data_IF_640897762500
#
_entry.id   IF_640897762500
#
_cell.length_a   1.000
_cell.length_b   1.000
_cell.length_c   1.000
_cell.angle_alpha   90.00
_cell.angle_beta   90.00
_cell.angle_gamma   90.00
#
_symmetry.space_group_name_H-M   'P 1'
#
loop_
_entity.id
_entity.type
_entity.pdbx_description
1 polymer ?
#
# COMPACT_ATOMS: atom_id res chain seq x y z
N UNK A 1 0.86 17.48 17.32
CA UNK A 1 -0.11 18.95 17.44
C UNK A 1 0.14 19.21 15.87
N UNK A 2 1.78 19.64 15.53
CA UNK A 2 1.89 20.05 13.85
C UNK A 2 1.25 18.95 13.11
N UNK A 3 1.42 17.74 13.15
CA UNK A 3 1.03 16.78 12.17
C UNK A 3 -0.27 16.71 11.90
N UNK A 4 -1.20 16.74 12.91
CA UNK A 4 -2.58 16.89 12.81
C UNK A 4 -2.90 18.68 11.81
N UNK A 5 -2.26 19.41 12.12
CA UNK A 5 -2.73 21.12 11.47
C UNK A 5 -2.01 20.86 10.19
N UNK A 6 -1.18 19.56 9.73
CA UNK A 6 -0.75 19.54 8.42
C UNK A 6 -1.95 18.61 7.08
N UNK A 7 -2.20 17.96 7.68
CA UNK A 7 -3.83 16.85 7.69
C UNK A 7 -5.18 17.81 7.20
N UNK A 8 -4.91 18.64 7.97
CA UNK A 8 -6.66 19.46 7.53
C UNK A 8 -6.15 20.68 6.54
N UNK A 9 -4.71 20.40 5.93
CA UNK A 9 -4.01 21.56 5.21
C UNK A 9 -4.19 20.55 3.60
N UNK A 10 -3.93 19.32 3.32
CA UNK A 10 -4.01 18.50 2.33
C UNK A 10 -5.17 17.74 1.84
N UNK A 11 -5.23 17.87 0.49
CA UNK A 11 -6.45 17.45 -0.15
C UNK A 11 -6.53 15.93 0.04
N UNK A 12 -5.38 14.98 -0.02
CA UNK A 12 -5.75 13.44 0.06
C UNK A 12 -4.30 13.19 0.71
N UNK A 13 -3.69 11.71 1.38
CA UNK A 13 -2.69 11.68 1.84
C UNK A 13 -2.73 9.86 1.37
N UNK A 14 -1.53 9.62 1.50
CA UNK A 14 -0.91 8.84 1.11
C UNK A 14 -0.15 7.49 2.16
N UNK A 15 -0.86 6.49 2.64
CA UNK A 15 0.32 6.22 3.36
C UNK A 15 0.43 4.62 3.36
N UNK A 16 1.78 4.77 3.37
CA UNK A 16 2.05 2.57 3.06
C UNK A 16 2.93 2.03 4.03
N UNK A 17 2.41 1.08 4.07
CA UNK A 17 2.69 -0.51 4.73
C UNK A 17 2.98 -0.40 6.74
N UNK A 18 3.91 0.33 7.52
CA UNK A 18 4.15 0.34 8.72
C UNK A 18 3.25 2.11 8.88
N UNK A 19 3.48 3.02 7.84
CA UNK A 19 2.78 3.88 8.16
C UNK A 19 1.13 4.33 7.34
N UNK A 20 0.64 2.53 7.35
CA UNK A 20 -0.63 3.10 6.94
C UNK A 20 -0.96 2.36 8.29
N UNK A 21 -0.49 1.31 8.69
CA UNK A 21 -1.07 0.57 10.04
C UNK A 21 -0.81 1.90 11.04
N UNK A 22 0.01 2.65 11.26
CA UNK A 22 0.20 3.73 12.08
C UNK A 22 -0.62 5.15 11.84
N UNK A 23 -1.26 4.98 10.57
CA UNK A 23 -2.45 6.29 10.35
C UNK A 23 -3.65 5.17 10.27
N UNK A 24 -3.99 4.22 10.37
CA UNK A 24 -5.28 3.79 10.76
C UNK A 24 -5.48 3.93 12.09
N UNK A 25 -4.66 3.73 13.13
CA UNK A 25 -4.65 3.24 14.43
C UNK A 25 -4.55 5.20 14.79
N UNK A 26 -4.05 5.48 14.88
CA UNK A 26 -3.64 7.17 14.92
C UNK A 26 -5.46 7.62 14.65
N UNK A 27 -6.00 7.45 13.41
CA UNK A 27 -7.19 8.41 12.67
C UNK A 27 -8.36 7.31 13.28
N UNK A 28 -8.10 6.19 13.68
CA UNK A 28 -9.67 5.38 13.61
C UNK A 28 -9.62 4.28 14.77
N UNK A 29 -8.39 4.33 15.72
CA UNK A 29 -7.88 3.30 16.55
C UNK A 29 -7.98 1.71 16.18
N UNK A 30 -7.90 1.48 14.26
CA UNK A 30 -7.24 0.27 14.42
C UNK A 30 -6.16 -0.48 14.97
N UNK A 31 -6.30 -1.27 15.46
CA UNK A 31 -4.89 -1.73 16.33
C UNK A 31 -3.86 -2.71 15.21
N UNK A 32 -2.79 -2.70 15.30
CA UNK A 32 -1.89 -3.59 14.60
C UNK A 32 -1.43 -5.19 15.40
N UNK A 33 -1.27 -5.93 14.51
CA UNK A 33 -1.25 -7.57 15.17
C UNK A 33 0.62 -7.84 14.70
N UNK A 34 0.87 -8.75 15.79
CA UNK A 34 2.17 -9.25 15.34
C UNK A 34 1.63 -10.65 14.46
N UNK A 35 2.47 -10.60 13.62
CA UNK A 35 2.23 -12.32 12.27
C UNK A 35 3.53 -12.93 12.97
N UNK A 36 2.92 -14.45 13.21
CA UNK A 36 3.98 -15.10 13.64
C UNK A 36 4.76 -15.35 12.61
N UNK A 37 5.18 -15.44 10.99
CA UNK A 37 6.10 -15.75 10.41
C UNK A 37 5.85 -13.83 9.52
N UNK A 38 7.29 -13.04 9.25
CA UNK A 38 7.14 -12.31 8.18
C UNK A 38 6.48 -12.57 6.76
N UNK A 39 5.44 -11.98 6.18
CA UNK A 39 4.82 -11.68 5.37
C UNK A 39 6.31 -11.12 4.13
N UNK A 40 6.65 -11.47 3.42
CA UNK A 40 8.21 -11.05 2.08
C UNK A 40 7.44 -11.80 1.09
N UNK A 41 7.73 -11.44 -0.07
CA UNK A 41 7.31 -11.77 -1.07
C UNK A 41 6.48 -10.87 -2.23
N UNK A 42 5.91 -11.33 -2.75
CA UNK A 42 5.07 -10.91 -4.23
C UNK A 42 3.75 -11.32 -4.42
N UNK A 43 2.67 -11.18 -3.94
CA UNK A 43 1.48 -11.69 -3.33
C UNK A 43 0.26 -10.85 -4.50
N UNK A 44 -0.19 -12.17 -5.18
CA UNK A 44 -1.74 -11.88 -6.12
C UNK A 44 -2.86 -11.33 -5.01
N UNK A 45 -3.29 -10.46 -5.98
CA UNK A 45 -4.26 -9.14 -4.89
C UNK A 45 -5.71 -9.56 -5.96
N UNK A 46 -6.69 -9.30 -5.34
CA UNK A 46 -7.73 -9.30 -6.20
C UNK A 46 -8.55 -7.63 -5.66
N UNK A 47 -9.37 -6.60 -6.38
CA UNK A 47 -10.40 -5.50 -6.45
C UNK A 47 -11.64 -5.88 -5.42
N UNK A 48 -12.08 -6.05 -4.70
CA UNK A 48 -13.12 -5.79 -3.67
C UNK A 48 -14.69 -5.00 -4.38
N UNK A 49 -14.18 -3.79 -5.27
CA UNK A 49 -14.98 -3.24 -5.38
C UNK A 49 -14.89 -2.76 -6.97
N UNK A 50 -15.67 -2.61 -7.79
CA UNK A 50 -15.10 -2.27 -9.65
C UNK A 50 -15.44 -0.98 -9.25
N UNK A 51 -14.73 -0.38 -10.74
CA UNK A 51 -15.19 1.32 -10.81
C UNK A 51 -14.40 2.10 -9.90
N UNK A 52 -13.28 2.35 -8.89
CA UNK A 52 -13.11 2.54 -8.07
C UNK A 52 -12.02 3.81 -8.83
N UNK A 53 -12.13 5.22 -8.88
CA UNK A 53 -10.74 5.88 -9.60
C UNK A 53 -9.45 5.38 -9.33
N UNK A 54 -9.38 4.79 -8.31
CA UNK A 54 -7.61 4.62 -7.76
C UNK A 54 -7.19 2.97 -8.34
N UNK A 55 -7.92 2.22 -8.94
CA UNK A 55 -8.00 1.01 -9.89
C UNK A 55 -7.88 1.34 -11.07
N UNK A 56 -8.51 2.65 -11.86
CA UNK A 56 -8.69 2.55 -13.06
C UNK A 56 -7.83 1.97 -14.07
N UNK A 57 -8.14 1.26 -15.19
CA UNK A 57 -6.67 0.66 -16.19
C UNK A 57 -6.09 -0.68 -15.40
N UNK A 58 -6.44 -0.93 -13.82
CA UNK A 58 -6.06 -2.62 -13.09
C UNK A 58 -6.68 -3.82 -13.91
N UNK A 59 -6.65 -4.89 -14.12
CA UNK A 59 -6.76 -6.28 -14.28
C UNK A 59 -7.09 -6.66 -12.75
N UNK A 60 -8.57 -7.24 -13.17
CA UNK A 60 -8.92 -8.22 -12.31
C UNK A 60 -8.27 -8.73 -11.10
N UNK A 61 -6.93 -9.01 -11.47
CA UNK A 61 -5.75 -9.64 -10.44
C UNK A 61 -4.40 -8.64 -10.68
N UNK A 62 -3.73 -8.49 -9.80
CA UNK A 62 -2.69 -7.98 -9.81
C UNK A 62 -1.46 -8.24 -8.63
N UNK A 63 -0.09 -8.28 -8.52
CA UNK A 63 0.60 -8.03 -8.40
C UNK A 63 1.39 -7.27 -7.38
N UNK A 64 1.46 -7.62 -5.92
CA UNK A 64 2.15 -6.28 -5.32
C UNK A 64 3.57 -7.24 -4.23
N UNK A 65 4.67 -6.48 -3.87
CA UNK A 65 5.90 -6.88 -2.92
C UNK A 65 4.77 -6.54 -1.70
N UNK A 66 5.22 -7.22 -0.89
CA UNK A 66 5.25 -7.01 0.81
C UNK A 66 6.38 -6.89 1.62
N UNK A 67 6.83 -6.74 2.44
CA UNK A 67 7.80 -7.15 3.43
C UNK A 67 7.51 -6.60 4.80
N UNK A 68 6.40 -7.07 5.44
CA UNK A 68 6.00 -7.26 6.99
C UNK A 68 6.11 -8.02 8.09
N UNK A 69 6.03 -7.48 9.64
CA UNK A 69 5.85 -8.42 10.77
C UNK A 69 4.64 -8.27 11.33
N UNK A 70 3.65 -7.23 10.62
CA UNK A 70 2.62 -6.98 11.52
C UNK A 70 1.38 -6.77 9.88
N UNK A 71 0.36 -6.98 10.51
CA UNK A 71 -0.94 -7.28 9.85
C UNK A 71 -1.65 -5.95 10.84
N UNK A 72 -3.41 -5.90 9.78
CA UNK A 72 -4.52 -5.43 10.31
C UNK A 72 -5.53 -6.41 10.38
N UNK A 73 -6.71 -6.51 10.59
CA UNK A 73 -7.74 -7.72 10.79
C UNK A 73 -8.70 -6.73 9.97
N UNK A 74 -9.62 -7.87 9.27
CA UNK A 74 -10.98 -7.04 8.43
C UNK A 74 -11.45 -6.71 9.51
N UNK A 75 -12.18 -7.68 10.53
CA UNK A 75 -12.97 -7.31 11.32
C UNK A 75 -12.97 -5.63 11.81
N UNK A 76 -11.60 -5.43 12.20
CA UNK A 76 -11.60 -4.04 12.89
C UNK A 76 -11.61 -3.03 11.99
N UNK A 77 -11.33 -3.14 10.72
CA UNK A 77 -11.50 -2.30 9.46
C UNK A 77 -13.39 -2.32 8.95
N UNK A 78 -14.25 -2.88 8.86
CA UNK A 78 -15.44 -3.21 8.98
C UNK A 78 -16.29 -2.77 10.00
N UNK A 79 -15.40 -2.54 11.39
CA UNK A 79 -16.53 -1.88 12.35
C UNK A 79 -16.22 -0.63 12.32
N UNK A 80 -15.48 0.02 11.38
CA UNK A 80 -15.17 1.52 10.81
C UNK A 80 -16.30 2.10 9.71
N UNK A 81 -17.62 2.80 9.97
CA UNK A 81 -17.94 2.75 8.56
C UNK A 81 -17.32 3.71 7.72
N UNK A 82 -16.78 4.95 8.22
CA UNK A 82 -15.81 5.77 7.03
C UNK A 82 -14.86 5.00 6.16
N UNK A 83 -14.61 3.63 6.63
CA UNK A 83 -13.54 3.24 5.61
C UNK A 83 -14.08 2.29 4.95
N UNK A 84 -13.48 1.62 3.20
CA UNK A 84 -13.61 0.69 2.97
C UNK A 84 -12.72 -0.06 2.37
N UNK A 85 -12.31 -1.47 2.48
CA UNK A 85 -11.39 -2.09 1.69
C UNK A 85 -11.83 -2.12 0.49
N UNK A 86 -10.63 -1.72 -0.34
CA UNK A 86 -10.76 -2.06 -1.78
C UNK A 86 -10.29 -2.86 -2.14
N UNK A 87 -8.89 -3.39 -1.66
CA UNK A 87 -8.47 -4.52 -1.99
C UNK A 87 -7.85 -5.51 -1.12
N UNK A 88 -7.60 -6.81 -1.54
CA UNK A 88 -7.21 -7.76 -0.47
C UNK A 88 -6.05 -8.76 -1.37
N UNK A 89 -5.73 -10.03 -0.39
CA UNK A 89 -4.88 -11.20 -0.51
C UNK A 89 -5.83 -12.01 -0.22
N UNK A 90 -5.77 -13.53 -0.65
CA UNK A 90 -5.97 -14.68 0.40
C UNK A 90 -4.09 -15.04 1.28
N UNK A 91 -3.46 -14.54 0.54
CA UNK A 91 -2.02 -14.78 1.45
C UNK A 91 -1.24 -12.85 2.25
N UNK A 92 -1.63 -12.61 1.74
CA UNK A 92 -1.07 -11.43 2.42
C UNK A 92 -2.24 -10.35 3.27
N UNK A 93 -3.65 -10.82 2.97
CA UNK A 93 -4.32 -9.85 3.41
C UNK A 93 -4.74 -9.35 3.08
N UNK A 94 -5.43 -8.16 3.56
CA UNK A 94 -5.68 -6.08 3.29
C UNK A 94 -4.54 -5.67 2.57
N UNK A 95 -5.56 -5.52 1.38
CA UNK A 95 -3.71 -3.96 0.70
C UNK A 95 -4.39 -2.94 0.67
N UNK A 96 -5.67 -2.22 0.22
CA UNK A 96 -5.98 -1.15 0.10
C UNK A 96 -6.79 -0.56 1.40
N UNK A 97 -7.11 0.12 2.15
CA UNK A 97 -7.64 0.34 2.63
C UNK A 97 -8.30 2.12 2.14
N UNK A 98 -9.29 2.16 2.36
CA UNK A 98 -9.99 4.44 1.90
C UNK A 98 -10.52 4.36 2.76
N UNK A 99 -10.62 5.72 3.06
CA UNK A 99 -11.86 6.47 3.64
C UNK A 99 -12.88 6.71 2.76
N UNK A 100 -13.88 6.67 3.07
CA UNK A 100 -15.22 6.97 1.72
C UNK A 100 -15.27 8.13 1.65
N UNK A 101 -14.77 9.07 1.87
CA UNK A 101 -14.62 10.37 1.10
C UNK A 101 -13.35 10.74 0.34
N UNK A 102 -12.60 9.73 0.08
CA UNK A 102 -11.01 10.01 -0.79
C UNK A 102 -10.47 10.45 -0.27
N UNK A 103 -10.28 11.01 1.16
CA UNK A 103 -8.89 11.65 1.23
C UNK A 103 -7.57 10.94 1.87
N UNK A 104 -8.28 9.83 2.66
CA UNK A 104 -7.06 9.05 3.26
C UNK A 104 -7.26 7.73 2.78
N UNK A 105 -5.73 7.70 2.21
CA UNK A 105 -5.41 5.83 1.23
C UNK A 105 -4.63 5.48 2.22
N UNK A 106 -4.92 4.16 2.78
CA UNK A 106 -3.66 3.20 3.20
C UNK A 106 -3.43 1.97 3.10
N UNK A 107 -2.46 1.65 2.34
CA UNK A 107 -1.43 0.47 1.33
C UNK A 107 -0.81 -0.56 2.33
N UNK A 108 -1.09 -1.77 2.47
CA UNK A 108 -0.30 -2.02 3.58
C UNK A 108 0.98 -3.10 2.89
N UNK A 109 0.96 -3.26 1.49
CA UNK A 109 2.04 -3.26 0.41
C UNK A 109 3.16 -2.64 0.11
N UNK A 110 3.93 -2.51 -0.91
CA UNK A 110 5.01 -1.81 -1.28
C UNK A 110 5.58 -1.89 -2.67
N UNK A 111 3.95 -1.16 -3.55
CA UNK A 111 4.44 -0.80 -4.81
C UNK A 111 5.33 0.08 -5.27
N UNK A 112 5.72 0.58 -4.57
CA UNK A 112 7.23 1.85 -4.82
C UNK A 112 8.56 1.08 -4.64
N UNK A 113 8.39 -0.51 -4.62
CA UNK A 113 9.62 -1.55 -4.57
C UNK A 113 10.44 -1.33 -6.18
N UNK A 114 11.85 -1.18 -6.09
CA UNK A 114 12.70 -1.71 -6.79
C UNK A 114 13.14 -3.11 -6.85
N UNK A 115 13.24 -3.95 -8.52
CA UNK A 115 13.06 -4.99 -8.63
C UNK A 115 14.12 -6.02 -7.55
N UNK A 116 15.61 -4.89 -6.98
CA UNK A 116 16.14 -5.77 -6.09
C UNK A 116 16.04 -5.22 -4.32
N UNK A 117 15.06 -5.12 -3.82
CA UNK A 117 14.83 -4.09 -2.52
C UNK A 117 14.20 -5.83 -1.99
N UNK A 118 14.08 -6.32 -2.16
CA UNK A 118 13.31 -7.84 -1.89
C UNK A 118 14.67 -8.86 -1.15
N UNK A 119 15.31 -8.74 -1.89
CA UNK A 119 16.50 -9.74 -2.03
C UNK A 119 17.44 -8.76 -1.56
N UNK A 120 17.78 -7.64 -1.17
CA UNK A 120 18.61 -6.81 -0.53
C UNK A 120 18.02 -6.86 0.74
N UNK A 121 16.62 -7.08 1.29
CA UNK A 121 15.88 -6.87 2.61
C UNK A 121 16.44 -8.85 3.30
N UNK A 122 15.96 -9.51 2.32
CA UNK A 122 16.22 -10.93 2.57
C UNK A 122 17.66 -10.74 3.36
N UNK A 123 18.80 -10.54 2.28
CA UNK A 123 19.82 -11.14 2.69
C UNK A 123 20.52 -10.16 4.08
N UNK A 124 20.24 -9.09 4.24
CA UNK A 124 20.37 -7.78 5.15
C UNK A 124 19.59 -9.12 6.56
N UNK A 125 18.60 -9.22 6.59
CA UNK A 125 17.60 -10.02 7.64
C UNK A 125 18.47 -11.58 7.87
N UNK A 126 18.94 -11.91 6.94
CA UNK A 126 19.93 -13.25 7.06
C UNK A 126 21.28 -13.13 7.76
N UNK A 127 21.81 -11.77 7.01
CA UNK A 127 23.26 -11.42 7.79
C UNK A 127 23.04 -11.39 8.50
N UNK A 128 21.81 -10.63 9.63
CA UNK A 128 21.66 -10.30 11.17
C UNK A 128 21.57 -11.51 11.67
N UNK A 129 21.42 -12.99 11.36
CA UNK A 129 21.20 -14.25 11.60
C UNK A 129 19.64 -14.01 11.83
N UNK A 130 18.86 -13.71 11.64
CA UNK A 130 17.06 -13.79 11.59
C UNK A 130 16.83 -15.08 11.05
N UNK A 131 15.57 -15.47 11.52
CA UNK A 131 15.15 -16.68 10.97
C UNK A 131 13.98 -16.12 9.69
N UNK A 132 14.63 -16.00 8.58
CA UNK A 132 13.48 -15.75 7.81
C UNK A 132 13.39 -16.22 6.06
N UNK A 133 12.28 -16.35 5.77
CA UNK A 133 11.88 -17.65 4.64
C UNK A 133 12.97 -16.76 2.97
N UNK A 134 12.72 -17.63 2.16
CA UNK A 134 13.10 -17.15 0.55
C UNK A 134 11.89 -16.07 0.47
N UNK A 135 11.47 -14.58 -0.01
CA UNK A 135 10.85 -14.05 -0.32
C UNK A 135 9.68 -14.57 -1.39
N UNK A 136 8.37 -15.05 -1.27
CA UNK A 136 7.33 -15.67 -1.96
C UNK A 136 7.35 -15.13 -3.41
N UNK A 137 6.85 -16.17 -4.67
CA UNK A 137 6.99 -15.88 -5.72
C UNK A 137 8.26 -15.05 -6.21
N UNK A 138 8.66 -14.59 -6.00
CA UNK A 138 10.10 -13.17 -6.09
C UNK A 138 11.24 -14.09 -6.59
N UNK A 139 11.78 -15.33 -6.45
CA UNK A 139 12.90 -15.85 -7.75
C UNK A 139 12.33 -16.87 -8.28
N UNK A 140 12.71 -17.00 -9.75
CA UNK A 140 12.17 -18.02 -9.79
C UNK A 140 12.65 -19.43 -9.59
N UNK A 141 12.17 -20.56 -9.68
CA UNK A 141 11.96 -21.91 -8.74
C UNK A 141 12.45 -21.54 -7.44
N UNK A 142 12.31 -20.52 -6.38
CA UNK A 142 12.68 -20.01 -5.77
C UNK A 142 14.07 -19.98 -5.23
N UNK A 143 15.24 -19.18 -6.08
CA UNK A 143 16.40 -19.48 -6.57
C UNK A 143 17.66 -18.35 -6.50
N UNK A 144 17.45 -18.12 -5.42
CA UNK A 144 18.28 -16.54 -4.59
C UNK A 144 19.54 -16.35 -5.73
N UNK A 145 19.58 -17.54 -6.82
CA UNK A 145 21.11 -17.02 -7.79
C UNK A 145 20.67 -16.26 -8.54
N UNK A 146 19.33 -16.65 -9.06
CA UNK A 146 18.65 -15.89 -10.17
C UNK A 146 18.06 -14.08 -10.01
N UNK A 147 17.51 -13.79 -11.15
CA UNK A 147 17.12 -12.21 -11.15
C UNK A 147 15.45 -12.67 -10.72
N UNK A 148 15.07 -11.46 -9.99
CA UNK A 148 14.03 -11.24 -9.89
C UNK A 148 12.50 -11.37 -10.75
N UNK A 149 11.40 -11.73 -10.51
CA UNK A 149 10.23 -11.55 -11.32
C UNK A 149 9.63 -10.52 -11.32
N UNK A 150 9.49 -9.20 -11.59
CA UNK A 150 9.26 -7.95 -11.71
C UNK A 150 7.72 -7.95 -12.24
N UNK A 151 6.68 -8.40 -12.14
CA UNK A 151 5.11 -7.96 -12.25
C UNK A 151 4.42 -7.59 -11.49
N UNK A 152 4.81 -6.19 -10.63
CA UNK A 152 3.82 -5.39 -10.12
C UNK A 152 4.12 -3.85 -10.71
N UNK A 153 5.47 -3.35 -11.53
CA UNK A 153 5.46 -2.10 -11.65
C UNK A 153 4.86 -1.78 -12.67
N UNK A 154 3.74 -1.97 -12.83
CA UNK A 154 2.70 -1.32 -14.44
C UNK A 154 1.46 -0.77 -13.54
N UNK A 155 0.71 -1.65 -12.74
CA UNK A 155 -0.04 -1.59 -11.74
C UNK A 155 0.39 -0.49 -10.13
N UNK A 156 1.54 -0.29 -10.48
CA UNK A 156 2.15 0.32 -9.26
C UNK A 156 2.18 1.50 -9.73
N UNK A 157 2.55 1.87 -11.04
CA UNK A 157 2.79 3.20 -11.75
C UNK A 157 1.34 3.83 -11.70
N UNK A 158 -0.01 2.79 -12.11
CA UNK A 158 -1.33 3.13 -12.03
C UNK A 158 -1.87 3.67 -10.71
N UNK A 159 -1.37 2.92 -10.02
CA UNK A 159 -1.70 3.10 -8.33
C UNK A 159 -1.32 4.54 -8.26
N UNK A 160 -0.07 4.82 -8.58
CA UNK A 160 0.06 6.37 -8.33
C UNK A 160 0.02 7.54 -8.82
N UNK A 161 -0.08 6.86 -10.36
CA UNK A 161 -0.83 7.89 -11.36
C UNK A 161 -2.53 8.76 -10.60
N UNK A 162 -3.10 7.40 -10.82
CA UNK A 162 -4.75 7.60 -10.31
C UNK A 162 -5.33 8.53 -9.21
N UNK A 163 -4.05 8.21 -8.31
CA UNK A 163 -4.12 9.10 -6.72
C UNK A 163 -3.92 10.14 -7.30
N UNK A 164 -2.60 10.56 -7.71
CA UNK A 164 -2.49 12.23 -7.70
C UNK A 164 -3.16 12.50 -9.10
N UNK A 165 -4.03 12.02 -10.48
CA UNK A 165 -4.82 12.19 -11.10
C UNK A 165 -5.95 12.77 -10.19
N UNK A 166 -6.93 11.69 -9.53
CA UNK A 166 -8.37 11.82 -9.06
C UNK A 166 -8.51 12.07 -7.81
N UNK A 167 -7.43 12.09 -6.81
CA UNK A 167 -7.58 12.28 -5.07
C UNK A 167 -6.73 13.26 -4.99
N UNK A 168 -5.67 13.82 -5.93
CA UNK A 168 -4.74 15.17 -5.11
C UNK A 168 -5.29 16.14 -6.50
N UNK A 169 -4.80 15.93 -7.64
CA UNK A 169 -4.83 17.15 -8.76
C UNK A 169 -6.03 17.72 -8.73
N UNK A 170 -7.21 16.77 -9.10
CA UNK A 170 -8.74 17.06 -9.43
C UNK A 170 -9.24 17.84 -8.50
N UNK A 171 -8.68 17.12 -7.41
CA UNK A 171 -9.81 17.65 -6.27
C UNK A 171 -9.20 19.06 -5.48
N UNK A 172 -8.09 19.75 -5.78
CA UNK A 172 -7.16 20.60 -5.25
C UNK A 172 -7.21 21.92 -5.92
N UNK A 173 -8.09 22.81 -4.96
CA UNK A 173 -9.07 23.87 -6.30
C UNK A 173 -7.20 24.70 -6.17
N UNK A 174 -7.60 25.01 -7.48
CA UNK A 174 -6.47 25.30 -8.47
C UNK A 174 -7.30 27.35 -8.23
N UNK A 175 -7.19 28.19 -7.96
CA UNK A 175 -7.22 29.33 -8.49
C UNK A 175 -6.30 30.37 -9.58
N UNK A 176 -6.47 29.86 -10.83
CA UNK A 176 -5.55 30.65 -11.60
C UNK A 176 -5.53 32.27 -11.53
N UNK A 177 -6.62 32.88 -10.88
CA UNK A 177 -6.45 34.09 -11.28
C UNK A 177 -5.68 34.88 -9.85
N UNK A 178 -5.09 33.95 -8.45
CA UNK A 178 -4.33 34.50 -7.45
C UNK A 178 -2.86 34.36 -8.23
N UNK A 179 -2.47 33.92 -9.49
CA UNK A 179 -1.34 33.64 -10.19
C UNK A 179 -0.94 34.96 -10.93
N UNK A 180 -1.83 35.31 -11.75
CA UNK A 180 -2.08 36.84 -12.58
C UNK A 180 -1.57 37.96 -11.94
N UNK A 181 -1.70 38.02 -10.88
CA UNK A 181 -1.73 39.54 -10.24
C UNK A 181 -0.36 39.18 -9.68
N UNK A 182 1.02 39.36 -10.58
CA UNK A 182 2.22 39.97 -10.41
C UNK A 182 2.74 40.92 -11.25
#
# INVERSE_FOLDING_TARGET
>A
SRFISSILKVFSTFHICWGAQAGLYYHYGIPKYMLDQKISGVFSHTLNKQFVKLFRGFDDTFYVPHSRCTTILKEDVEHVKELEILSESDEAGIYVVMSKDGRQVFITGHSEYDPMTLKEEYLRDKGKGMDVDIPRNYFPDNDITKEPIVNWRGHANLLYANWLNYYVYQETPYNYIDHLAV
#
